data_IF_009322066315
#
_entry.id   IF_009322066315
#
_cell.length_a   1.000
_cell.length_b   1.000
_cell.length_c   1.000
_cell.angle_alpha   90.00
_cell.angle_beta   90.00
_cell.angle_gamma   90.00
#
_symmetry.space_group_name_H-M   'P 1'
#
loop_
_entity.id
_entity.type
_entity.pdbx_description
1 polymer ?
#
# COMPACT_ATOMS: atom_id res chain seq x y z
N UNK A 1 25.28 30.83 13.19
CA UNK A 1 25.62 29.64 13.37
C UNK A 1 25.26 29.16 11.47
N UNK A 2 26.33 28.32 11.25
CA UNK A 2 25.73 27.57 10.01
C UNK A 2 24.93 26.45 10.11
N UNK A 3 24.01 26.38 9.10
CA UNK A 3 23.15 25.62 8.94
C UNK A 3 23.78 23.96 8.68
N UNK A 4 23.21 23.16 9.19
CA UNK A 4 23.73 21.52 8.98
C UNK A 4 23.89 21.01 7.61
N UNK A 5 24.72 20.40 6.75
CA UNK A 5 24.50 20.02 5.42
C UNK A 5 23.96 18.80 5.60
N UNK A 6 23.04 18.11 4.21
CA UNK A 6 22.59 16.82 4.64
C UNK A 6 23.38 15.68 5.32
N UNK A 7 24.79 15.90 5.02
CA UNK A 7 25.59 14.61 5.70
C UNK A 7 25.82 14.68 7.28
N UNK A 8 25.66 16.36 7.58
CA UNK A 8 25.77 16.57 9.42
C UNK A 8 24.75 16.14 9.65
N UNK A 9 23.53 16.45 9.20
CA UNK A 9 22.14 16.18 9.45
C UNK A 9 21.85 13.95 9.66
N UNK A 10 22.07 13.78 8.74
CA UNK A 10 21.77 12.42 8.32
C UNK A 10 22.99 11.59 9.51
N UNK A 11 24.22 12.00 9.73
CA UNK A 11 25.20 11.57 10.47
C UNK A 11 24.22 11.90 11.71
N UNK A 12 23.99 13.37 12.41
CA UNK A 12 23.16 13.38 13.99
C UNK A 12 22.19 12.36 13.74
N UNK A 13 21.28 11.98 12.98
CA UNK A 13 20.08 10.90 12.71
C UNK A 13 20.67 9.68 13.82
N UNK A 14 21.60 9.04 12.83
CA UNK A 14 22.19 8.11 13.79
C UNK A 14 23.03 7.98 14.64
N UNK A 15 23.51 9.35 15.20
CA UNK A 15 23.93 9.14 16.55
C UNK A 15 22.83 9.78 17.73
N UNK A 16 21.52 9.90 17.20
CA UNK A 16 20.48 9.96 18.43
C UNK A 16 20.19 8.51 18.02
N UNK A 17 20.21 8.05 16.85
CA UNK A 17 19.98 6.53 17.19
C UNK A 17 20.28 5.42 16.30
N UNK A 18 20.94 5.50 17.57
CA UNK A 18 22.67 4.23 17.13
C UNK A 18 22.51 3.10 16.27
N UNK A 19 20.97 2.15 16.22
CA UNK A 19 20.45 1.20 16.12
C UNK A 19 19.71 1.32 14.55
N UNK A 20 20.16 2.12 13.67
CA UNK A 20 20.18 2.53 12.20
C UNK A 20 19.79 1.15 11.25
N UNK A 21 19.04 1.14 10.62
CA UNK A 21 19.28 0.09 9.53
C UNK A 21 19.53 1.35 8.27
N UNK A 22 19.81 0.66 7.22
CA UNK A 22 19.75 1.39 5.70
C UNK A 22 18.88 0.55 4.82
N UNK A 23 17.83 1.66 4.26
CA UNK A 23 17.15 1.09 3.57
C UNK A 23 15.89 1.69 2.47
N UNK A 24 15.33 1.50 1.71
CA UNK A 24 14.84 2.08 0.93
C UNK A 24 12.93 2.22 1.31
N UNK A 25 12.52 3.58 1.36
CA UNK A 25 10.85 3.50 1.47
C UNK A 25 10.31 3.64 -0.02
N UNK A 26 9.22 3.53 -0.28
CA UNK A 26 8.18 3.35 -1.44
C UNK A 26 7.39 4.30 -0.75
N UNK A 27 7.11 5.18 -1.37
CA UNK A 27 6.14 6.48 -1.25
C UNK A 27 5.36 7.14 -1.73
N UNK A 28 3.98 7.39 -1.81
CA UNK A 28 2.91 7.90 -2.52
C UNK A 28 2.80 9.67 -1.75
N UNK A 29 2.62 10.85 -2.41
CA UNK A 29 2.19 12.10 -1.99
C UNK A 29 0.43 11.65 -2.57
N UNK A 30 -0.36 11.94 -1.38
CA UNK A 30 -1.65 12.09 -2.17
C UNK A 30 -2.47 13.26 -1.57
N UNK A 31 -3.26 13.59 -1.77
CA UNK A 31 -3.91 15.15 -1.48
C UNK A 31 -6.00 14.71 -1.27
N UNK A 32 -6.14 15.03 -0.29
CA UNK A 32 -7.74 15.54 0.09
C UNK A 32 -7.66 16.47 0.31
N UNK A 33 -9.59 17.18 0.71
CA UNK A 33 -9.49 18.20 1.20
C UNK A 33 -9.05 18.68 2.35
N UNK A 34 -8.19 19.70 2.31
CA UNK A 34 -7.72 20.32 3.28
C UNK A 34 -6.21 18.80 4.39
N UNK A 35 -6.07 18.30 3.04
CA UNK A 35 -5.04 17.54 3.78
C UNK A 35 -4.20 17.21 2.79
N UNK A 36 -2.66 17.26 2.90
CA UNK A 36 -1.77 16.19 2.11
C UNK A 36 -1.12 15.31 2.52
N UNK A 37 -0.51 14.05 2.24
CA UNK A 37 0.26 12.85 2.69
C UNK A 37 1.17 12.34 1.93
N UNK A 38 2.31 12.12 3.22
CA UNK A 38 3.29 10.73 1.93
C UNK A 38 2.24 9.42 2.58
N UNK A 39 2.02 8.56 1.94
CA UNK A 39 1.53 7.56 2.14
C UNK A 39 2.74 6.86 1.97
N UNK A 40 3.09 5.58 2.50
CA UNK A 40 4.13 4.44 2.58
C UNK A 40 3.59 3.36 2.42
N UNK A 41 4.01 3.00 1.24
CA UNK A 41 3.64 1.60 0.04
C UNK A 41 4.33 0.59 0.68
N UNK A 42 5.40 0.61 0.88
CA UNK A 42 6.55 -0.10 1.13
C UNK A 42 7.78 0.51 1.96
N UNK A 43 8.49 -0.72 2.63
CA UNK A 43 9.43 -0.66 3.46
C UNK A 43 10.63 -1.81 3.17
N UNK A 44 11.92 -1.32 2.55
CA UNK A 44 12.61 -2.20 2.57
C UNK A 44 13.82 -2.16 3.01
N UNK A 45 14.77 -3.08 3.96
CA UNK A 45 16.12 -2.55 4.86
C UNK A 45 17.12 -3.75 4.50
N UNK A 46 18.06 -3.14 4.44
CA UNK A 46 19.35 -4.55 4.23
C UNK A 46 19.65 -5.24 5.21
N UNK A 47 19.43 -6.33 5.86
CA UNK A 47 19.64 -7.15 7.46
C UNK A 47 20.63 -8.04 7.03
N UNK A 48 21.73 -8.14 6.62
CA UNK A 48 22.46 -9.44 5.71
C UNK A 48 21.80 -10.11 4.67
N UNK A 49 20.65 -9.15 4.22
CA UNK A 49 19.77 -9.39 2.47
C UNK A 49 18.38 -8.37 2.58
N UNK A 50 18.50 -7.96 1.36
CA UNK A 50 17.26 -6.97 1.44
C UNK A 50 16.14 -7.86 1.57
N UNK A 51 15.44 -7.05 2.94
CA UNK A 51 14.32 -8.12 3.09
C UNK A 51 12.75 -6.45 3.04
N UNK A 52 11.70 -6.77 2.95
CA UNK A 52 10.75 -6.28 2.74
C UNK A 52 9.43 -6.10 3.26
N UNK A 53 8.71 -5.02 3.92
CA UNK A 53 8.26 -4.63 5.00
C UNK A 53 6.94 -4.37 4.33
N UNK A 54 5.64 -4.26 4.83
CA UNK A 54 4.53 -3.61 4.82
C UNK A 54 3.56 -2.91 5.72
N UNK A 55 4.09 -1.74 5.36
CA UNK A 55 3.72 -0.82 6.25
C UNK A 55 1.67 -1.50 6.93
N UNK A 56 1.34 -1.00 8.16
CA UNK A 56 0.47 -1.30 8.58
C UNK A 56 -0.25 -0.08 9.06
N UNK A 57 0.35 0.38 10.27
CA UNK A 57 -0.02 1.86 10.74
C UNK A 57 1.30 3.14 9.80
N UNK A 58 0.51 4.24 10.04
CA UNK A 58 1.56 5.36 10.25
C UNK A 58 0.96 6.66 10.41
N UNK A 59 1.74 7.61 10.80
CA UNK A 59 1.69 8.67 11.41
C UNK A 59 2.03 9.71 10.48
N UNK A 60 1.34 11.09 10.65
CA UNK A 60 1.47 12.67 9.51
C UNK A 60 3.05 12.30 9.77
N UNK A 61 3.46 12.59 8.08
CA UNK A 61 5.13 12.82 8.33
C UNK A 61 5.31 14.15 8.95
N UNK A 62 6.42 14.14 9.70
CA UNK A 62 7.18 15.65 9.92
C UNK A 62 8.03 16.07 8.77
N UNK A 63 7.96 17.41 8.08
CA UNK A 63 8.37 17.97 7.24
C UNK A 63 9.07 18.89 7.74
N UNK A 64 10.73 18.79 7.10
CA UNK A 64 11.80 19.71 7.26
C UNK A 64 12.24 20.60 6.11
N UNK A 65 11.76 21.66 5.85
CA UNK A 65 12.31 22.26 4.99
C UNK A 65 14.17 23.34 4.93
N UNK A 66 15.38 23.07 4.99
CA UNK A 66 16.54 22.91 5.31
C UNK A 66 17.14 23.54 4.30
N UNK A 67 18.54 24.72 4.38
CA UNK A 67 18.96 25.15 3.65
C UNK A 67 20.15 24.09 2.77
N UNK A 68 19.56 24.07 1.27
CA UNK A 68 19.60 23.32 0.22
C UNK A 68 19.42 21.46 0.37
N UNK A 69 18.77 21.48 1.37
CA UNK A 69 18.03 20.51 1.28
C UNK A 69 16.70 20.33 1.93
N UNK A 70 15.33 19.23 2.04
CA UNK A 70 14.70 18.53 2.71
C UNK A 70 14.42 17.26 3.38
N UNK A 71 13.84 17.00 4.12
CA UNK A 71 13.66 15.87 5.03
C UNK A 71 12.34 15.85 5.70
N UNK A 72 12.19 14.28 6.00
CA UNK A 72 11.04 13.91 6.52
C UNK A 72 11.23 12.90 7.56
N UNK A 73 10.47 12.54 8.41
CA UNK A 73 10.40 11.31 9.26
C UNK A 73 9.06 11.00 9.69
N UNK A 74 9.04 10.09 9.59
CA UNK A 74 7.48 9.18 9.60
C UNK A 74 7.77 7.81 10.51
N UNK A 75 7.31 8.01 11.19
CA UNK A 75 6.48 6.94 12.38
C UNK A 75 5.44 5.69 11.54
N UNK A 76 5.67 4.52 11.70
CA UNK A 76 5.34 3.51 10.99
C UNK A 76 5.36 2.28 11.71
N UNK A 77 3.96 1.74 11.82
CA UNK A 77 3.59 0.03 12.29
C UNK A 77 3.87 -0.67 11.31
N UNK A 78 5.11 -1.66 11.03
CA UNK A 78 4.78 -2.42 10.03
C UNK A 78 3.57 -3.47 10.57
N UNK A 79 3.39 -4.57 9.53
CA UNK A 79 2.91 -5.65 9.86
C UNK A 79 2.52 -6.71 10.81
N UNK A 80 4.09 -7.02 10.71
CA UNK A 80 4.54 -7.67 11.92
C UNK A 80 4.36 -6.94 13.30
N UNK A 81 3.80 -5.32 13.53
CA UNK A 81 4.24 -5.21 14.79
C UNK A 81 4.74 -4.70 15.09
N UNK A 82 5.96 -4.40 14.87
CA UNK A 82 7.37 -3.36 15.27
C UNK A 82 7.00 -1.92 14.53
N UNK A 83 6.81 -0.88 15.46
CA UNK A 83 7.30 0.26 15.17
C UNK A 83 8.67 0.67 14.56
N UNK A 84 8.55 1.66 13.77
CA UNK A 84 9.94 2.50 13.30
C UNK A 84 9.73 3.60 13.07
N UNK A 85 10.76 4.24 13.02
CA UNK A 85 10.85 5.39 12.51
C UNK A 85 11.49 5.51 11.60
N UNK A 86 11.35 6.11 10.57
CA UNK A 86 11.73 6.29 8.89
C UNK A 86 12.07 7.26 8.77
N UNK A 87 13.60 7.66 8.69
CA UNK A 87 14.13 9.10 8.07
C UNK A 87 14.40 9.50 6.81
N UNK A 88 14.07 10.28 5.97
CA UNK A 88 14.55 10.10 4.41
C UNK A 88 14.89 11.65 4.24
N UNK A 89 15.71 12.25 3.27
CA UNK A 89 16.30 13.22 2.68
C UNK A 89 15.41 13.52 1.40
N UNK A 90 15.36 14.73 0.26
CA UNK A 90 15.54 15.09 -0.97
C UNK A 90 16.93 14.32 -1.64
N UNK A 91 17.79 14.49 -0.91
CA UNK A 91 19.38 13.85 -1.89
C UNK A 91 19.51 12.61 -1.97
N UNK A 92 18.10 11.88 -0.89
CA UNK A 92 17.96 10.37 -0.77
C UNK A 92 17.20 9.79 -2.08
N UNK A 93 16.70 10.80 -3.18
CA UNK A 93 15.41 10.56 -3.94
C UNK A 93 16.89 9.05 -5.11
N UNK A 94 15.85 8.20 -5.14
CA UNK A 94 16.16 7.34 -6.04
C UNK A 94 15.89 7.13 -7.14
N UNK A 95 14.66 6.59 -7.55
CA UNK A 95 13.63 6.73 -9.06
C UNK A 95 11.96 7.28 -8.57
N UNK A 96 11.54 7.84 -9.67
CA UNK A 96 10.24 7.84 -9.60
C UNK A 96 9.69 6.66 -10.62
N UNK A 97 8.76 6.01 -10.04
CA UNK A 97 8.06 5.01 -10.49
C UNK A 97 6.88 4.87 -11.52
N UNK A 98 6.42 4.44 -12.20
CA UNK A 98 5.72 4.38 -13.01
C UNK A 98 4.19 4.52 -12.39
N UNK A 99 3.78 3.97 -11.30
CA UNK A 99 2.65 3.83 -10.49
C UNK A 99 2.39 5.52 -9.66
N UNK A 100 3.39 6.56 -10.28
CA UNK A 100 3.46 8.09 -9.24
C UNK A 100 3.92 7.68 -8.01
N UNK A 101 4.77 6.98 -7.79
CA UNK A 101 5.39 6.93 -6.66
C UNK A 101 6.94 6.99 -6.66
N UNK A 102 7.61 7.08 -5.75
CA UNK A 102 8.70 7.64 -5.48
C UNK A 102 9.47 6.51 -4.52
N UNK A 103 10.92 6.15 -4.64
CA UNK A 103 11.67 5.48 -3.74
C UNK A 103 12.65 6.54 -3.44
N UNK A 104 13.12 6.28 -2.24
CA UNK A 104 13.89 6.95 -1.17
C UNK A 104 15.03 6.20 -0.38
N UNK A 105 15.88 6.50 -0.33
CA UNK A 105 17.16 6.12 0.38
C UNK A 105 16.38 6.50 2.18
N UNK A 106 16.81 5.70 2.67
CA UNK A 106 15.83 5.99 4.34
C UNK A 106 17.00 5.51 5.13
N UNK A 107 16.70 5.65 6.47
CA UNK A 107 17.23 5.38 7.39
C UNK A 107 16.28 5.17 8.37
N UNK A 108 16.23 3.50 8.74
CA UNK A 108 15.13 2.97 9.77
C UNK A 108 15.84 2.83 10.76
N UNK A 109 14.63 3.33 12.06
CA UNK A 109 15.07 3.04 13.45
C UNK A 109 14.08 2.88 14.41
N UNK A 110 14.23 1.75 15.53
CA UNK A 110 13.18 1.23 16.40
C UNK A 110 13.18 -0.19 16.43
N UNK A 111 12.55 -0.80 17.33
CA UNK A 111 12.71 -2.29 17.63
C UNK A 111 14.22 -2.44 17.48
N UNK A 112 15.14 -2.48 18.18
CA UNK A 112 16.47 -3.38 18.65
C UNK A 112 16.71 -3.44 17.33
N UNK A 113 16.71 -2.51 16.37
CA UNK A 113 17.93 -2.80 14.81
C UNK A 113 17.93 -3.53 14.44
N UNK A 114 18.15 -5.20 14.84
CA UNK A 114 18.22 -5.98 13.95
C UNK A 114 17.44 -7.26 14.35
N UNK A 115 16.32 -7.16 15.25
CA UNK A 115 15.52 -8.31 15.59
C UNK A 115 13.87 -7.79 13.92
N UNK A 116 14.46 -7.29 13.12
CA UNK A 116 13.06 -6.85 12.06
C UNK A 116 13.01 -8.38 11.49
N UNK A 117 11.71 -8.84 11.26
CA UNK A 117 11.61 -9.79 10.51
C UNK A 117 10.83 -9.54 9.24
N UNK A 118 11.13 -9.00 8.06
CA UNK A 118 10.31 -9.17 6.86
C UNK A 118 8.90 -9.98 6.36
N UNK A 119 8.07 -9.19 6.04
CA UNK A 119 7.35 -10.09 5.19
C UNK A 119 7.80 -10.55 4.10
N UNK A 120 8.94 -10.93 3.70
CA UNK A 120 9.70 -10.95 2.17
C UNK A 120 10.82 -10.69 2.13
N UNK A 121 11.76 -11.50 0.90
CA UNK A 121 12.63 -11.07 0.46
C UNK A 121 12.31 -10.35 -0.57
N UNK A 122 13.11 -9.18 -1.06
CA UNK A 122 13.05 -8.12 -2.22
C UNK A 122 14.31 -7.85 -2.97
N UNK A 123 14.35 -7.86 -3.91
CA UNK A 123 15.80 -6.98 -4.82
C UNK A 123 15.35 -5.84 -5.30
N UNK A 124 16.57 -4.61 -5.54
CA UNK A 124 16.27 -3.78 -5.67
C UNK A 124 16.69 -3.10 -7.57
N UNK A 125 16.32 -3.49 -8.26
CA UNK A 125 16.36 -2.83 -9.81
C UNK A 125 17.04 -1.78 -10.06
N UNK A 126 17.75 -1.74 -11.04
CA UNK A 126 18.37 -0.46 -11.30
C UNK A 126 17.68 0.19 -12.04
N UNK A 127 16.22 0.47 -11.98
CA UNK A 127 15.74 1.59 -12.63
C UNK A 127 14.71 2.36 -10.83
N UNK A 128 15.25 1.41 -9.92
CA UNK A 128 14.71 1.75 -8.47
C UNK A 128 13.57 1.39 -8.37
N UNK A 129 13.23 0.28 -8.88
CA UNK A 129 11.65 -0.70 -7.93
C UNK A 129 11.92 -1.19 -7.61
N UNK A 130 10.90 -2.04 -6.87
CA UNK A 130 11.65 -3.36 -6.05
C UNK A 130 10.72 -4.33 -6.13
N UNK A 131 11.39 -5.33 -6.44
CA UNK A 131 11.08 -6.37 -6.96
C UNK A 131 10.31 -7.29 -5.54
N UNK A 132 9.38 -7.79 -5.30
CA UNK A 132 8.45 -8.33 -4.41
C UNK A 132 8.25 -10.12 -4.18
N UNK A 133 8.68 -11.30 -3.87
CA UNK A 133 8.46 -12.49 -3.53
C UNK A 133 7.10 -12.35 -2.99
N UNK A 134 6.10 -12.49 -3.74
CA UNK A 134 4.60 -13.33 -3.78
C UNK A 134 4.22 -14.26 -3.80
N UNK A 135 2.85 -14.23 -3.30
CA UNK A 135 2.45 -15.51 -3.35
C UNK A 135 0.68 -15.67 -4.13
N UNK A 136 0.37 -16.41 -4.99
CA UNK A 136 -0.62 -16.86 -5.12
C UNK A 136 -1.43 -17.80 -5.03
N UNK A 137 -2.61 -18.26 -4.31
CA UNK A 137 -3.27 -19.36 -3.68
C UNK A 137 -4.44 -19.52 -4.23
N UNK A 138 -4.34 -21.07 -4.73
CA UNK A 138 -5.82 -21.75 -5.36
C UNK A 138 -5.53 -23.07 -6.03
N UNK A 139 -6.67 -23.88 -6.96
CA UNK A 139 -6.18 -25.07 -6.55
C UNK A 139 -5.14 -25.88 -7.47
N UNK A 140 -4.96 -26.98 -7.35
CA UNK A 140 -4.07 -27.77 -8.33
C UNK A 140 -4.26 -27.71 -9.41
N UNK A 141 -5.24 -27.72 -9.93
CA UNK A 141 -5.90 -27.35 -11.15
C UNK A 141 -5.35 -26.55 -12.26
N UNK A 142 -5.89 -25.64 -11.34
CA UNK A 142 -5.82 -24.19 -11.66
C UNK A 142 -3.95 -23.76 -11.57
N UNK A 143 -3.49 -24.14 -10.47
CA UNK A 143 -1.65 -24.06 -10.09
C UNK A 143 -1.23 -24.79 -11.75
N UNK A 144 -1.36 -25.90 -12.05
CA UNK A 144 -1.32 -26.35 -13.77
C UNK A 144 -1.36 -25.53 -14.27
N UNK A 145 -2.46 -24.86 -14.37
CA UNK A 145 -2.95 -24.57 -15.92
C UNK A 145 -2.33 -23.12 -15.79
N UNK A 146 -1.89 -22.35 -14.83
CA UNK A 146 -0.98 -21.01 -14.79
C UNK A 146 -0.08 -21.02 -15.06
N UNK A 147 0.80 -22.17 -14.43
CA UNK A 147 2.26 -22.83 -15.10
C UNK A 147 2.45 -23.34 -16.46
N UNK A 148 1.77 -23.57 -16.77
CA UNK A 148 1.30 -23.90 -18.16
C UNK A 148 1.29 -23.39 -19.19
N UNK A 149 0.12 -22.14 -18.70
CA UNK A 149 -0.45 -20.82 -19.77
C UNK A 149 1.12 -19.07 -19.69
N UNK A 150 1.60 -19.76 -18.03
CA UNK A 150 2.21 -18.81 -18.10
C UNK A 150 2.11 -17.38 -17.65
N UNK A 151 0.83 -17.40 -17.15
CA UNK A 151 0.14 -15.73 -17.06
C UNK A 151 -0.99 -16.06 -16.15
N UNK A 152 -1.35 -15.54 -15.39
CA UNK A 152 -2.54 -15.14 -14.36
C UNK A 152 -3.40 -14.18 -14.89
N UNK A 153 -4.90 -14.65 -14.70
CA UNK A 153 -6.04 -14.25 -15.54
C UNK A 153 -6.44 -13.37 -14.72
N UNK A 154 -6.94 -11.89 -15.11
CA UNK A 154 -7.52 -11.12 -14.20
C UNK A 154 -8.72 -11.76 -13.48
N UNK A 155 -9.34 -11.45 -12.52
CA UNK A 155 -10.68 -11.50 -11.74
C UNK A 155 -11.15 -10.11 -11.73
N UNK A 156 -12.75 -10.35 -12.30
CA UNK A 156 -13.40 -9.27 -11.94
C UNK A 156 -13.94 -8.67 -10.53
N UNK A 157 -13.75 -9.18 -9.82
CA UNK A 157 -14.32 -9.25 -8.23
C UNK A 157 -13.68 -8.15 -7.81
N UNK A 158 -14.33 -6.98 -6.97
CA UNK A 158 -13.85 -6.58 -6.00
C UNK A 158 -12.94 -6.62 -5.01
N UNK A 159 -12.61 -6.05 -3.90
CA UNK A 159 -11.37 -6.84 -2.67
C UNK A 159 -12.32 -7.51 -2.08
N UNK A 160 -13.46 -7.49 -1.56
CA UNK A 160 -14.35 -7.94 -0.40
C UNK A 160 -14.86 -9.52 -1.48
N UNK A 161 -14.68 -9.42 -2.38
CA UNK A 161 -15.12 -11.13 -3.52
C UNK A 161 -16.80 -10.65 -3.52
N UNK A 162 -17.55 -9.38 -3.38
CA UNK A 162 -19.25 -9.78 -3.15
C UNK A 162 -19.85 -8.70 -4.57
N UNK A 163 -18.68 -7.88 -5.46
CA UNK A 163 -19.27 -7.04 -6.47
C UNK A 163 -18.39 -7.59 -7.92
N UNK A 164 -18.95 -7.22 -8.70
CA UNK A 164 -18.13 -7.71 -10.26
C UNK A 164 -18.04 -6.32 -10.74
N UNK A 165 -16.77 -5.78 -11.42
CA UNK A 165 -16.19 -4.80 -11.73
C UNK A 165 -16.37 -4.85 -13.07
N UNK A 166 -16.53 -3.46 -13.93
CA UNK A 166 -16.93 -3.19 -14.97
C UNK A 166 -15.48 -3.11 -16.10
N UNK A 167 -14.75 -2.13 -15.58
CA UNK A 167 -13.41 -1.55 -16.23
C UNK A 167 -12.44 -1.67 -16.08
N UNK A 168 -12.31 -2.63 -14.84
CA UNK A 168 -10.88 -3.66 -14.04
C UNK A 168 -11.27 -5.19 -14.13
N UNK A 169 -9.75 -5.65 -14.46
CA UNK A 169 -9.10 -7.14 -13.71
C UNK A 169 -8.19 -7.14 -12.70
N UNK A 170 -8.63 -8.05 -11.91
CA UNK A 170 -7.11 -8.16 -11.03
C UNK A 170 -6.74 -9.50 -11.12
N UNK A 171 -5.38 -9.92 -10.73
CA UNK A 171 -4.74 -10.65 -10.52
C UNK A 171 -4.22 -10.16 -9.04
N UNK A 172 -4.97 -11.23 -8.07
CA UNK A 172 -4.18 -11.10 -6.55
C UNK A 172 -3.20 -11.85 -6.00
N UNK A 173 -2.75 -11.38 -5.49
CA UNK A 173 -0.99 -11.80 -4.39
C UNK A 173 -1.29 -11.48 -3.28
N UNK A 174 -0.53 -12.04 -2.16
CA UNK A 174 -0.34 -12.32 -0.82
C UNK A 174 1.03 -12.16 -0.76
N UNK A 175 1.16 -11.68 0.88
CA UNK A 175 2.59 -11.91 1.76
C UNK A 175 2.85 -13.01 1.84
N UNK A 176 1.48 -14.03 2.11
CA UNK A 176 1.27 -14.73 2.79
C UNK A 176 1.82 -16.31 2.25
N UNK A 177 2.57 -17.17 3.02
CA UNK A 177 3.47 -18.51 2.28
C UNK A 177 2.51 -19.31 1.99
N UNK A 178 1.31 -19.35 2.82
CA UNK A 178 0.20 -20.60 2.89
C UNK A 178 -0.60 -19.49 3.71
N UNK A 179 -1.96 -19.84 3.44
CA UNK A 179 -3.20 -19.92 4.76
C UNK A 179 -3.55 -21.01 5.31
N UNK A 180 -2.83 -21.00 6.42
CA UNK A 180 -3.03 -21.95 7.57
C UNK A 180 -4.15 -21.64 8.83
N UNK A 181 -4.53 -20.61 9.05
CA UNK A 181 -5.73 -20.52 9.45
C UNK A 181 -6.69 -19.46 9.33
N UNK A 182 -7.81 -19.51 10.42
CA UNK A 182 -8.78 -18.52 9.80
C UNK A 182 -8.76 -16.79 9.89
N UNK A 183 -6.79 -16.30 10.64
CA UNK A 183 -6.49 -14.93 11.11
C UNK A 183 -6.01 -15.21 9.48
N UNK A 184 -5.55 -15.85 8.75
CA UNK A 184 -4.89 -15.78 7.60
C UNK A 184 -5.79 -15.17 6.41
N UNK A 185 -6.91 -15.89 6.77
CA UNK A 185 -8.03 -15.57 5.74
C UNK A 185 -8.43 -14.38 5.80
N UNK A 186 -8.69 -14.15 6.89
CA UNK A 186 -9.27 -12.97 7.13
C UNK A 186 -8.16 -11.58 6.92
N UNK A 187 -7.01 -11.78 7.27
CA UNK A 187 -6.03 -10.92 6.34
C UNK A 187 -6.05 -10.44 4.82
N UNK A 188 -6.26 -11.84 4.27
CA UNK A 188 -6.75 -11.66 2.61
C UNK A 188 -8.31 -11.28 2.37
N UNK A 189 -8.94 -11.06 3.03
CA UNK A 189 -10.59 -10.60 3.21
C UNK A 189 -11.37 -11.85 2.90
N UNK A 190 -11.25 -12.68 3.64
CA UNK A 190 -11.81 -13.91 3.44
C UNK A 190 -11.97 -14.30 4.51
N UNK A 191 -13.15 -14.93 4.75
CA UNK A 191 -13.50 -15.79 6.13
C UNK A 191 -14.95 -17.02 5.87
N UNK A 192 -14.44 -18.19 6.28
CA UNK A 192 -15.34 -19.04 7.01
C UNK A 192 -16.61 -18.62 6.61
N UNK A 193 -17.28 -18.04 7.66
CA UNK A 193 -17.93 -17.73 7.80
C UNK A 193 -19.14 -16.52 6.61
N UNK A 194 -17.66 -16.30 5.72
CA UNK A 194 -18.02 -15.11 4.54
C UNK A 194 -18.22 -13.73 5.63
N UNK A 195 -18.16 -13.79 6.98
CA UNK A 195 -17.76 -12.37 7.66
C UNK A 195 -16.81 -12.07 8.70
N UNK A 196 -16.20 -10.60 8.06
CA UNK A 196 -15.06 -10.15 9.32
C UNK A 196 -16.32 -8.68 9.56
N UNK A 197 -15.18 -8.70 11.21
CA UNK A 197 -15.56 -7.80 12.46
C UNK A 197 -14.96 -6.75 12.03
N UNK A 198 -15.52 -5.10 11.57
CA UNK A 198 -14.50 -4.19 11.38
C UNK A 198 -15.13 -2.96 13.08
N UNK A 199 -13.86 -2.67 13.50
CA UNK A 199 -14.03 -1.99 14.69
C UNK A 199 -13.81 -0.38 14.66
N UNK A 200 -14.65 0.80 14.93
CA UNK A 200 -14.34 2.18 14.62
C UNK A 200 -13.54 2.46 15.54
N UNK A 201 -12.63 3.07 15.28
CA UNK A 201 -11.59 3.72 15.86
C UNK A 201 -11.69 4.02 17.76
N UNK A 202 -13.27 4.68 17.68
CA UNK A 202 -13.62 5.01 19.26
C UNK A 202 -14.76 4.34 19.67
N UNK A 203 -15.15 3.26 18.99
CA UNK A 203 -16.07 2.10 19.74
C UNK A 203 -15.55 1.76 21.45
N UNK A 204 -16.80 1.87 22.23
CA UNK A 204 -16.22 1.42 23.28
C UNK A 204 -16.38 -0.12 23.62
N UNK A 205 -16.63 -0.75 22.86
CA UNK A 205 -16.57 -2.35 22.91
C UNK A 205 -16.74 -2.79 21.44
N UNK A 206 -15.87 -4.31 21.76
CA UNK A 206 -15.88 -4.97 20.42
C UNK A 206 -17.78 -5.69 20.29
N UNK A 207 -18.53 -5.44 20.92
CA UNK A 207 -19.52 -5.49 20.73
C UNK A 207 -20.47 -4.18 19.53
N UNK A 208 -19.76 -3.26 19.24
CA UNK A 208 -19.87 -2.30 18.41
C UNK A 208 -19.57 -2.90 16.84
N UNK A 209 -18.83 -3.92 16.86
CA UNK A 209 -18.37 -4.07 15.39
C UNK A 209 -19.21 -4.64 14.43
N UNK A 210 -18.72 -3.92 13.55
CA UNK A 210 -19.58 -3.41 12.04
C UNK A 210 -19.26 -5.13 11.32
N UNK A 211 -20.03 -6.08 10.93
CA UNK A 211 -19.99 -7.27 10.28
C UNK A 211 -20.10 -7.07 8.78
N UNK A 212 -18.89 -6.94 7.78
CA UNK A 212 -19.15 -6.66 6.15
C UNK A 212 -19.08 -8.12 5.96
N UNK A 213 -19.56 -7.99 4.21
CA UNK A 213 -19.70 -9.32 3.59
C UNK A 213 -17.97 -9.82 3.21
N UNK A 214 -17.74 -10.77 2.68
CA UNK A 214 -16.56 -11.14 2.60
C UNK A 214 -16.57 -12.44 2.07
N UNK A 215 -15.38 -12.59 1.00
CA UNK A 215 -15.76 -13.66 -0.09
C UNK A 215 -15.49 -15.34 1.03
N UNK A 216 -16.07 -15.93 0.94
CA UNK A 216 -16.37 -17.31 2.00
C UNK A 216 -15.05 -18.75 1.43
N UNK A 217 -14.78 -18.75 2.44
CA UNK A 217 -13.73 -19.67 2.09
C UNK A 217 -13.38 -20.30 3.15
N UNK A 218 -12.39 -21.77 2.87
CA UNK A 218 -11.85 -22.40 3.97
C UNK A 218 -10.39 -22.61 3.66
N UNK A 219 -10.15 -22.67 4.92
CA UNK A 219 -8.17 -23.04 4.78
C UNK A 219 -7.71 -24.28 4.16
N UNK A 220 -8.85 -25.09 4.07
CA UNK A 220 -8.89 -26.62 3.23
C UNK A 220 -8.64 -26.46 1.79
N UNK A 221 -9.88 -25.17 1.86
CA UNK A 221 -9.28 -24.71 -0.31
C UNK A 221 -8.32 -24.27 -0.33
N UNK A 222 -7.63 -23.83 -1.90
CA UNK A 222 -6.76 -23.42 -2.55
C UNK A 222 -5.27 -23.97 -2.03
N UNK A 223 -5.13 -25.22 -1.92
CA UNK A 223 -4.42 -26.34 -1.38
C UNK A 223 -2.69 -25.96 -1.90
N UNK A 224 -2.87 -24.89 -3.65
CA UNK A 224 -1.77 -24.99 -4.21
C UNK A 224 -1.06 -23.54 -4.25
N UNK A 225 -0.07 -23.38 -4.22
CA UNK A 225 0.87 -21.70 -4.02
C UNK A 225 1.66 -21.67 -5.08
N UNK A 226 1.24 -20.63 -5.98
CA UNK A 226 2.44 -19.89 -6.46
C UNK A 226 3.09 -19.16 -6.08
N UNK A 227 4.52 -19.47 -5.90
CA UNK A 227 5.55 -18.16 -5.97
C UNK A 227 5.83 -16.89 -6.98
N UNK A 228 5.52 -16.06 -7.13
CA UNK A 228 5.94 -14.93 -8.27
C UNK A 228 6.61 -13.65 -7.99
N UNK A 229 7.80 -13.30 -8.37
CA UNK A 229 8.65 -12.18 -8.06
C UNK A 229 7.55 -10.49 -8.87
N UNK A 230 6.57 -9.93 -8.27
CA UNK A 230 6.16 -9.07 -8.75
C UNK A 230 6.63 -7.59 -8.61
N UNK A 231 7.21 -6.36 -9.27
CA UNK A 231 7.58 -5.84 -9.24
C UNK A 231 6.84 -4.63 -8.34
N UNK A 232 7.27 -3.99 -7.41
CA UNK A 232 6.52 -3.22 -6.45
C UNK A 232 5.55 -1.92 -7.14
N UNK A 233 5.74 -1.42 -8.26
CA UNK A 233 5.09 -0.20 -8.77
C UNK A 233 4.53 -0.60 -9.92
N UNK A 234 4.07 -2.28 -9.89
CA UNK A 234 2.74 -3.02 -10.44
C UNK A 234 1.61 -2.89 -9.53
N UNK A 235 2.10 -3.25 -7.95
CA UNK A 235 0.67 -3.48 -7.32
C UNK A 235 -0.24 -1.81 -7.04
N UNK A 236 -1.51 -2.30 -7.13
CA UNK A 236 -2.31 -1.09 -7.27
C UNK A 236 -1.74 -0.48 -5.90
N UNK A 237 -2.27 0.82 -5.82
CA UNK A 237 -2.14 1.69 -4.31
C UNK A 237 -3.47 0.86 -3.01
N UNK A 238 -3.06 0.64 -2.42
CA UNK A 238 -3.93 0.38 -1.42
C UNK A 238 -4.73 1.34 -0.50
N UNK A 239 -5.56 1.03 -0.51
CA UNK A 239 -6.77 2.36 0.55
C UNK A 239 -6.55 2.23 1.54
N UNK A 240 -6.57 3.31 2.44
CA UNK A 240 -6.19 3.92 3.47
C UNK A 240 -7.59 4.64 4.45
N UNK A 241 -7.68 3.76 6.10
CA UNK A 241 -8.19 4.33 7.18
C UNK A 241 -7.57 5.48 7.59
N UNK A 242 -8.30 6.70 7.81
CA UNK A 242 -8.25 7.64 8.68
C UNK A 242 -8.64 7.44 10.12
N UNK A 243 -7.95 6.94 11.00
CA UNK A 243 -8.49 7.35 12.86
C UNK A 243 -8.15 8.79 13.37
N UNK A 244 -9.01 9.09 14.21
CA UNK A 244 -9.17 9.92 14.74
C UNK A 244 -9.65 9.68 16.55
N UNK A 245 -8.22 8.99 17.31
CA UNK A 245 -8.87 8.53 18.35
C UNK A 245 -8.98 9.81 19.52
N UNK A 246 -9.79 9.70 19.99
CA UNK A 246 -10.56 10.73 21.23
C UNK A 246 -8.98 11.64 22.02
N UNK A 247 -8.27 10.15 22.75
CA UNK A 247 -7.22 10.89 23.33
C UNK A 247 -6.07 10.40 22.42
N UNK A 248 -6.05 11.07 21.65
CA UNK A 248 -4.23 10.83 20.93
C UNK A 248 -4.34 11.66 19.39
N UNK A 249 -3.15 11.51 18.50
CA UNK A 249 -3.02 12.37 17.48
C UNK A 249 -3.40 11.32 16.52
N UNK A 250 -3.97 11.91 15.57
CA UNK A 250 -4.37 11.59 14.51
C UNK A 250 -3.68 10.02 13.52
N UNK A 251 -4.05 9.20 13.64
CA UNK A 251 -3.21 8.05 12.53
C UNK A 251 -3.66 7.63 11.11
N UNK A 252 -3.29 6.56 10.78
CA UNK A 252 -3.66 6.29 9.26
C UNK A 252 -3.14 4.69 9.60
N UNK A 253 -4.49 3.97 8.66
CA UNK A 253 -4.08 2.32 8.52
C UNK A 253 -3.91 2.17 7.12
N UNK A 254 -3.27 0.78 6.56
CA UNK A 254 -3.30 0.63 5.09
C UNK A 254 -4.19 -1.01 5.41
N UNK A 255 -5.64 -0.41 4.46
CA UNK A 255 -6.59 -1.83 4.80
C UNK A 255 -6.08 -2.75 4.05
N UNK A 256 -6.20 -3.81 4.17
CA UNK A 256 -6.05 -5.55 3.69
C UNK A 256 -4.36 -4.72 3.49
N UNK A 257 -3.36 -5.00 4.10
CA UNK A 257 -2.12 -4.88 4.21
C UNK A 257 -0.89 -5.84 3.27
N UNK A 258 -1.82 -7.17 3.40
CA UNK A 258 -1.14 -8.47 2.96
C UNK A 258 -2.53 -8.61 1.44
N UNK A 259 -3.06 -7.82 0.74
CA UNK A 259 -3.63 -8.00 -0.29
C UNK A 259 -3.05 -6.75 -1.35
N UNK A 260 -2.37 -7.87 -2.56
CA UNK A 260 -1.60 -7.33 -3.51
C UNK A 260 -2.63 -7.16 -5.01
N UNK A 261 -2.87 -6.21 -5.44
CA UNK A 261 -3.48 -6.55 -6.93
C UNK A 261 -2.98 -5.63 -8.04
N UNK A 262 -2.42 -6.48 -9.05
CA UNK A 262 -2.09 -5.98 -10.30
C UNK A 262 -3.48 -5.89 -11.13
N UNK A 263 -3.65 -4.67 -11.42
CA UNK A 263 -4.66 -4.20 -12.35
C UNK A 263 -4.64 -4.08 -13.71
N UNK A 264 -5.75 -4.94 -14.23
CA UNK A 264 -5.62 -5.15 -16.12
C UNK A 264 -6.69 -4.66 -16.67
N UNK A 265 -6.63 -3.96 -17.94
CA UNK A 265 -7.81 -3.80 -18.66
C UNK A 265 -8.37 -4.77 -19.03
N UNK A 266 -9.61 -4.88 -19.07
CA UNK A 266 -10.34 -6.77 -19.63
C UNK A 266 -9.66 -7.34 -20.95
N UNK A 267 -9.75 -8.65 -20.02
CA UNK A 267 -9.44 -9.28 -20.95
C UNK A 267 -8.06 -9.66 -21.43
N UNK A 268 -7.38 -8.27 -20.83
CA UNK A 268 -5.70 -8.78 -20.16
C UNK A 268 -5.49 -9.97 -19.42
N UNK A 269 -4.34 -10.18 -19.81
CA UNK A 269 -3.51 -10.94 -18.59
C UNK A 269 -2.07 -10.15 -17.91
N UNK A 270 -1.84 -11.11 -17.08
CA UNK A 270 -0.56 -10.65 -16.17
C UNK A 270 0.39 -12.02 -16.56
N UNK A 271 0.95 -12.11 -17.53
CA UNK A 271 2.43 -12.94 -17.65
C UNK A 271 3.57 -12.49 -16.56
N UNK A 272 4.28 -13.79 -16.18
CA UNK A 272 5.16 -14.02 -15.47
C UNK A 272 6.30 -15.08 -16.61
N UNK A 273 7.68 -14.29 -16.74
CA UNK A 273 8.51 -15.07 -16.95
C UNK A 273 9.75 -15.18 -15.90
N UNK A 274 10.77 -16.49 -15.95
CA UNK A 274 11.36 -16.83 -15.14
C UNK A 274 10.83 -16.84 -13.81
N UNK A 275 9.32 -16.55 -13.54
CA UNK A 275 9.23 -15.85 -12.14
C UNK A 275 8.62 -15.08 -12.08
N UNK A 276 9.13 -14.18 -12.82
CA UNK A 276 8.63 -12.68 -12.72
C UNK A 276 7.45 -11.91 -13.20
N UNK A 277 6.57 -11.19 -12.33
CA UNK A 277 5.56 -10.32 -13.23
C UNK A 277 6.20 -9.42 -14.20
N UNK A 278 5.63 -9.72 -15.22
CA UNK A 278 5.67 -8.27 -16.34
C UNK A 278 4.66 -8.08 -17.29
N UNK A 279 3.88 -7.37 -17.10
CA UNK A 279 2.92 -6.79 -17.11
C UNK A 279 2.94 -5.74 -18.28
N UNK A 280 2.74 -5.86 -19.69
CA UNK A 280 3.10 -4.57 -20.72
C UNK A 280 1.92 -3.13 -20.10
N UNK A 281 2.52 -2.14 -20.59
CA UNK A 281 2.13 -0.79 -19.78
C UNK A 281 0.68 -0.86 -20.18
N UNK A 282 0.49 -0.93 -21.75
CA UNK A 282 -0.56 -0.64 -22.30
C UNK A 282 -1.86 -1.72 -21.79
N UNK A 283 -1.52 -2.57 -21.33
CA UNK A 283 -2.24 -4.09 -20.54
C UNK A 283 -2.59 -3.62 -18.81
N UNK A 284 -2.19 -2.88 -18.61
CA UNK A 284 -2.45 -2.26 -17.15
C UNK A 284 -3.10 -1.65 -16.81
N UNK A 285 -4.25 -1.36 -16.21
CA UNK A 285 -5.35 -0.90 -15.44
C UNK A 285 -4.92 -0.15 -14.17
N UNK A 286 -4.99 1.11 -14.17
CA UNK A 286 -4.67 1.84 -12.68
C UNK A 286 -5.75 3.00 -12.23
N UNK A 287 -5.50 3.65 -11.11
CA UNK A 287 -6.27 4.64 -10.57
C UNK A 287 -5.27 5.42 -10.32
N UNK A 288 -5.92 6.67 -10.04
CA UNK A 288 -5.02 7.91 -9.91
C UNK A 288 -5.65 8.23 -8.08
N UNK A 289 -5.99 7.34 -7.60
CA UNK A 289 -6.73 8.09 -6.20
C UNK A 289 -6.60 6.56 -5.76
N UNK A 290 -6.62 7.11 -4.05
CA UNK A 290 -6.83 6.19 -3.18
C UNK A 290 -8.40 6.34 -2.10
N UNK A 291 -9.18 4.90 -1.73
CA UNK A 291 -10.19 5.56 -0.73
C UNK A 291 -9.39 5.60 0.34
N UNK A 292 -10.22 6.52 0.85
CA UNK A 292 -9.93 7.39 2.24
C UNK A 292 -11.10 7.15 3.35
N UNK A 293 -11.14 5.65 4.08
CA UNK A 293 -12.05 5.57 5.25
C UNK A 293 -12.32 6.27 6.02
N UNK A 294 -13.15 7.25 6.42
CA UNK A 294 -13.55 7.66 7.96
C UNK A 294 -13.94 6.59 8.86
N UNK A 295 -12.86 6.19 9.59
CA UNK A 295 -12.74 4.64 10.74
C UNK A 295 -13.94 4.93 12.07
N UNK A 296 -13.64 6.09 12.43
CA UNK A 296 -14.97 6.78 12.74
C UNK A 296 -16.26 6.63 12.76
N UNK A 297 -16.65 6.73 11.58
CA UNK A 297 -17.95 6.55 11.01
C UNK A 297 -18.31 5.10 10.44
N UNK A 298 -19.02 4.26 10.22
CA UNK A 298 -19.63 3.02 9.76
C UNK A 298 -19.99 3.06 8.05
N UNK A 299 -19.84 3.90 7.74
CA UNK A 299 -19.68 4.21 5.97
C UNK A 299 -18.48 4.10 5.97
N UNK A 300 -17.92 5.72 6.30
CA UNK A 300 -16.17 5.38 6.09
C UNK A 300 -15.90 4.35 5.90
N UNK A 301 -15.45 3.65 7.88
CA UNK A 301 -15.15 2.19 7.96
C UNK A 301 -15.36 0.87 6.40
N UNK A 302 -16.29 1.35 6.09
CA UNK A 302 -16.60 0.07 5.26
C UNK A 302 -16.43 0.57 3.87
N UNK A 303 -16.59 1.74 3.46
CA UNK A 303 -15.72 2.15 2.05
C UNK A 303 -14.80 1.43 1.26
N UNK A 304 -13.41 1.46 2.34
CA UNK A 304 -12.20 0.94 1.41
C UNK A 304 -12.54 -0.42 0.88
N UNK A 305 -13.56 -1.39 1.59
CA UNK A 305 -13.53 -2.83 1.34
C UNK A 305 -14.67 -2.90 0.50
N UNK A 306 -15.91 -2.09 0.62
CA UNK A 306 -17.19 -2.00 -0.62
C UNK A 306 -16.23 -1.54 -1.99
N UNK A 307 -15.58 -0.55 -1.80
CA UNK A 307 -15.00 0.07 -3.37
C UNK A 307 -15.92 1.00 -4.20
N UNK A 308 -17.24 0.87 -3.93
CA UNK A 308 -18.30 1.40 -4.89
C UNK A 308 -18.92 2.71 -4.19
N UNK A 309 -19.31 2.47 -2.91
CA UNK A 309 -19.95 3.46 -1.98
C UNK A 309 -19.51 4.63 -1.57
N UNK A 310 -18.08 5.12 -1.91
CA UNK A 310 -16.83 6.05 -1.60
C UNK A 310 -17.50 7.13 -1.85
N UNK A 311 -17.33 8.47 -0.84
CA UNK A 311 -17.24 9.86 -0.55
C UNK A 311 -15.90 10.60 -0.09
N UNK A 312 -15.03 10.02 0.11
CA UNK A 312 -13.26 10.18 0.35
C UNK A 312 -12.44 9.46 -0.15
N UNK A 313 -11.33 10.89 -1.52
CA UNK A 313 -10.33 9.98 -1.88
C UNK A 313 -9.35 10.55 -1.98
N UNK A 314 -8.23 10.10 -1.48
CA UNK A 314 -6.84 10.47 -1.86
C UNK A 314 -6.32 10.60 -3.40
N UNK A 315 -6.25 11.76 -3.77
CA UNK A 315 -5.63 11.57 -5.10
C UNK A 315 -3.78 11.74 -5.56
N UNK A 316 -3.58 10.67 -6.03
CA UNK A 316 -2.25 10.70 -6.47
C UNK A 316 -1.95 11.33 -7.14
N UNK A 317 -0.67 11.88 -6.51
CA UNK A 317 0.10 13.09 -7.00
C UNK A 317 1.22 12.91 -8.09
N UNK A 318 0.77 13.21 -9.09
CA UNK A 318 2.13 12.26 -10.34
C UNK A 318 3.19 13.63 -10.43
N UNK A 319 4.30 13.39 -9.68
CA UNK A 319 5.18 14.21 -9.21
C UNK A 319 6.61 13.50 -10.34
N UNK A 320 6.50 13.86 -11.74
CA UNK A 320 7.30 13.45 -13.15
C UNK A 320 8.57 14.67 -12.61
N UNK A 321 8.21 15.25 -12.20
CA UNK A 321 9.21 16.76 -12.63
C UNK A 321 10.05 16.78 -10.99
N UNK A 322 10.78 16.38 -10.26
CA UNK A 322 11.40 16.02 -9.04
C UNK A 322 10.98 15.30 -8.44
N UNK A 323 11.13 15.85 -7.32
CA UNK A 323 11.12 15.06 -5.90
C UNK A 323 9.36 15.57 -5.35
N UNK A 324 8.57 14.90 -4.52
CA UNK A 324 7.38 14.96 -3.44
C UNK A 324 7.25 16.50 -2.74
N UNK A 325 9.13 17.01 -2.13
CA UNK A 325 9.55 17.70 -1.54
C UNK A 325 9.69 18.85 -2.52
N UNK A 326 10.02 18.80 -3.59
CA UNK A 326 9.90 20.01 -5.03
C UNK A 326 8.58 20.26 -5.02
N UNK A 327 7.84 19.21 -5.24
CA UNK A 327 6.20 19.94 -5.36
C UNK A 327 5.07 20.02 -4.16
N UNK A 328 5.99 20.12 -2.84
CA UNK A 328 5.31 20.45 -2.13
C UNK A 328 5.64 21.61 -1.38
N UNK A 329 6.60 22.11 -1.90
CA UNK A 329 7.89 23.32 -1.62
C UNK A 329 6.79 24.65 -2.73
N UNK A 330 6.67 24.14 -3.94
CA UNK A 330 6.18 25.11 -5.37
C UNK A 330 4.92 25.09 -4.62
N UNK A 331 4.06 24.19 -4.23
CA UNK A 331 2.42 23.98 -4.44
C UNK A 331 1.38 24.09 -2.65
N UNK A 332 2.91 24.60 -2.01
CA UNK A 332 2.53 25.68 -0.46
C UNK A 332 1.14 26.00 -0.45
N UNK A 333 -0.25 25.42 0.21
CA UNK A 333 -1.05 26.52 0.70
C UNK A 333 -1.92 26.46 -0.82
N UNK A 334 -2.16 25.71 -1.82
CA UNK A 334 -2.75 25.77 -2.95
C UNK A 334 -3.63 24.35 -2.69
N UNK A 335 -4.60 24.68 -3.66
CA UNK A 335 -5.83 23.59 -3.74
C UNK A 335 -5.75 22.30 -5.14
N UNK A 336 -5.26 21.69 -4.36
CA UNK A 336 -4.61 20.13 -5.32
C UNK A 336 -5.52 19.61 -5.44
N UNK A 337 -7.05 19.64 -5.00
CA UNK A 337 -8.09 18.26 -5.34
C UNK A 337 -9.24 19.24 -5.56
N UNK A 338 -9.83 20.65 -5.98
CA UNK A 338 -11.02 20.89 -6.54
C UNK A 338 -11.41 20.43 -7.75
N UNK A 339 -10.17 20.43 -8.70
CA UNK A 339 -10.75 20.93 -10.08
C UNK A 339 -10.35 18.85 -10.88
N UNK A 340 -9.57 18.00 -9.87
CA UNK A 340 -9.20 16.88 -10.27
C UNK A 340 -10.55 15.99 -10.57
N UNK A 341 -11.01 15.75 -11.31
CA UNK A 341 -11.84 14.54 -11.91
C UNK A 341 -11.20 12.76 -12.23
N UNK A 342 -10.89 11.69 -11.20
CA UNK A 342 -10.04 10.56 -11.49
C UNK A 342 -11.14 9.57 -12.11
N UNK A 343 -10.76 8.86 -13.02
CA UNK A 343 -11.50 7.82 -13.68
C UNK A 343 -11.65 7.07 -12.64
N UNK A 344 -12.96 6.61 -12.44
CA UNK A 344 -13.78 5.70 -10.83
C UNK A 344 -13.72 4.30 -11.34
N UNK A 345 -13.29 3.61 -10.54
CA UNK A 345 -13.78 2.51 -10.42
C UNK A 345 -15.22 2.09 -10.57
N UNK A 346 -15.44 1.13 -11.80
CA UNK A 346 -16.97 0.55 -12.06
C UNK A 346 -17.66 -0.66 -11.79
N UNK A 347 -18.83 -0.66 -11.29
CA UNK A 347 -19.60 -1.45 -11.12
C UNK A 347 -20.60 -2.15 -11.90
N UNK A 348 -20.80 -3.82 -12.61
CA UNK A 348 -21.59 -4.16 -12.81
C UNK A 348 -23.08 -4.14 -12.50
N UNK A 349 -23.28 -4.14 -11.69
CA UNK A 349 -25.05 -3.51 -10.75
C UNK A 349 -24.94 -2.56 -9.85
N UNK A 350 -24.42 -1.45 -10.40
CA UNK A 350 -24.16 -0.23 -9.42
C UNK A 350 -24.97 1.06 -10.15
N UNK A 351 -25.91 1.48 -9.25
CA UNK A 351 -27.08 2.60 -9.60
C UNK A 351 -26.59 3.82 -9.84
N UNK A 352 -27.11 4.37 -10.44
CA UNK A 352 -26.82 5.61 -11.76
C UNK A 352 -26.28 6.16 -10.26
N UNK A 353 -24.81 6.67 -10.09
CA UNK A 353 -23.86 8.21 -9.93
C UNK A 353 -24.55 9.18 -9.52
N UNK A 354 -25.14 9.33 -8.08
CA UNK A 354 -25.78 10.96 -7.92
C UNK A 354 -24.59 12.20 -8.37
N UNK A 355 -25.03 12.43 -9.50
CA UNK A 355 -24.91 13.55 -9.83
C UNK A 355 -25.27 14.55 -9.05
N UNK A 356 -24.41 15.25 -8.14
CA UNK A 356 -24.12 17.10 -8.47
C UNK A 356 -23.39 16.97 -7.53
#
# INVERSE_FOLDING_TARGET
MSHPTEAEYTAHVRELRPETADGFIKLKLVHAEGTSLLVPDLLAADLGGMRWFQPKFFYGCQLSFLEGFAAADISIELSGGSLVSVTLTSGGFVASLGDSSQVFRCLISGAGGTALVGDGTCTLKSDGDLLLNLFHHTTPEFAAAIKASGHFRGSRWNIQGTRELKNVEYAYFTSLPRIASEEDLAKIAMASSGRIGLLRTNAASTREAIAIKVYRQSTLDRTSTISVVVPASLVASQHVYRHAPTNGPVYYEICNPDIYRVGLHLGKVAPFLGGVLSVPETDRRRFEYVLLGDADTPEGLIAPFDEEDTKALLHIEESRLGTFFDFWYAHANSDQVSARTPDLLQFKDGGAAATT
#
